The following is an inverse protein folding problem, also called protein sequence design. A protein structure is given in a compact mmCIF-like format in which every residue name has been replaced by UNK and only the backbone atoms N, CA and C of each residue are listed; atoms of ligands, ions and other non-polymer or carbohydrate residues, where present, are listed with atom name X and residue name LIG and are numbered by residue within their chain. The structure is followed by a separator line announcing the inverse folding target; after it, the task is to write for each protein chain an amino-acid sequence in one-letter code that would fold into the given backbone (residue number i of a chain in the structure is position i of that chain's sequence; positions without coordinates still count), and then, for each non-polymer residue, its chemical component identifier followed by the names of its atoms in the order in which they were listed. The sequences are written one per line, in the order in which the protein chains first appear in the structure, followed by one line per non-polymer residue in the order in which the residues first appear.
data_IF_289532040469
#
_entry.id   IF_289532040469
#
_cell.length_a   1.000
_cell.length_b   1.000
_cell.length_c   1.000
_cell.angle_alpha   90.00
_cell.angle_beta   90.00
_cell.angle_gamma   90.00
#
_symmetry.space_group_name_H-M   'P 1'
#
loop_
_entity.id
_entity.type
_entity.pdbx_description
1 polymer ?
#
# COMPACT_ATOMS: atom_id res chain seq x y z
N UNK A 1 -5.59 -22.72 20.32
CA UNK A 1 -4.53 -23.00 18.87
C UNK A 1 -3.31 -22.99 18.83
N UNK A 2 -2.34 -23.59 18.20
CA UNK A 2 -0.97 -23.32 17.56
C UNK A 2 -0.90 -22.40 16.85
N UNK A 3 -0.46 -21.30 16.71
CA UNK A 3 0.24 -20.22 16.24
C UNK A 3 1.31 -20.80 15.06
N UNK A 4 1.00 -19.97 13.62
CA UNK A 4 2.32 -20.64 12.81
C UNK A 4 2.31 -19.39 11.76
N UNK A 5 4.02 -19.29 11.61
CA UNK A 5 4.58 -18.99 11.23
C UNK A 5 4.28 -18.42 9.79
N UNK A 6 4.20 -17.23 8.86
CA UNK A 6 3.65 -16.90 7.36
C UNK A 6 4.94 -17.67 6.89
N UNK A 7 4.22 -18.51 5.61
CA UNK A 7 4.65 -19.12 4.36
C UNK A 7 5.39 -18.39 3.36
N UNK A 8 5.28 -16.99 3.80
CA UNK A 8 6.06 -16.17 2.74
C UNK A 8 7.78 -15.37 3.28
N UNK A 9 7.93 -16.07 4.29
CA UNK A 9 9.31 -15.74 4.80
C UNK A 9 10.17 -16.45 4.03
N UNK A 10 11.01 -15.53 3.40
CA UNK A 10 12.04 -15.75 2.68
C UNK A 10 13.60 -15.87 3.85
N UNK A 11 13.79 -15.27 4.40
CA UNK A 11 14.62 -14.90 5.34
C UNK A 11 14.26 -15.14 7.30
N UNK A 12 15.22 -15.91 7.87
CA UNK A 12 14.98 -16.46 9.31
C UNK A 12 15.83 -15.63 10.19
N UNK A 13 15.59 -14.61 11.08
CA UNK A 13 16.87 -14.10 12.24
C UNK A 13 16.19 -14.08 13.53
N UNK A 14 15.90 -15.05 14.21
CA UNK A 14 15.27 -14.72 15.44
C UNK A 14 16.04 -13.66 16.38
N UNK A 15 15.22 -12.91 16.89
CA UNK A 15 15.51 -11.60 18.33
C UNK A 15 15.49 -12.54 19.43
N UNK A 16 16.23 -12.27 20.23
CA UNK A 16 16.23 -12.35 21.48
C UNK A 16 15.27 -11.43 22.62
N UNK A 17 14.88 -10.01 21.84
CA UNK A 17 13.86 -9.07 21.85
C UNK A 17 12.89 -9.60 22.11
N UNK A 18 11.88 -10.40 22.78
CA UNK A 18 10.53 -10.92 22.78
C UNK A 18 10.27 -11.58 24.15
N UNK A 19 9.18 -11.09 24.40
CA UNK A 19 8.10 -12.45 25.37
C UNK A 19 7.64 -13.29 24.74
N UNK A 20 7.71 -14.32 25.78
CA UNK A 20 7.19 -16.01 25.47
C UNK A 20 6.43 -16.83 26.62
N UNK A 21 5.29 -17.34 25.88
CA UNK A 21 4.64 -16.80 25.20
C UNK A 21 3.96 -15.33 25.20
N UNK A 22 3.23 -15.12 23.73
CA UNK A 22 2.70 -13.74 24.09
C UNK A 22 1.27 -14.29 25.08
N UNK A 23 0.83 -13.23 25.67
CA UNK A 23 -0.43 -13.35 26.72
C UNK A 23 -2.06 -12.59 25.77
N UNK A 24 -2.00 -12.82 25.00
CA UNK A 24 -3.27 -12.43 24.23
C UNK A 24 -3.67 -13.36 22.66
N UNK A 25 -4.57 -13.55 22.10
CA UNK A 25 -4.50 -14.22 20.65
C UNK A 25 -4.56 -12.58 19.98
N UNK A 26 -4.09 -13.12 18.46
CA UNK A 26 -3.44 -12.16 17.55
C UNK A 26 -5.26 -11.98 17.55
N UNK A 27 -5.72 -10.58 17.26
CA UNK A 27 -6.41 -9.93 16.68
C UNK A 27 -6.15 -8.35 15.92
N UNK A 28 -4.60 -8.00 15.67
CA UNK A 28 -4.17 -6.99 15.65
C UNK A 28 -3.29 -6.82 14.69
N UNK A 29 -3.21 -6.33 13.97
CA UNK A 29 -1.84 -5.77 12.85
C UNK A 29 -1.53 -4.50 13.40
N UNK A 30 -0.10 -4.38 13.70
CA UNK A 30 0.36 -3.16 13.97
C UNK A 30 1.53 -2.69 12.44
N UNK A 31 1.51 -1.73 11.82
CA UNK A 31 2.49 -1.59 10.29
C UNK A 31 3.49 -0.34 11.06
N UNK A 32 4.94 -0.50 10.71
CA UNK A 32 5.90 0.20 11.23
C UNK A 32 6.76 0.81 10.00
N UNK A 33 7.34 1.76 10.47
CA UNK A 33 8.48 1.47 8.51
C UNK A 33 9.79 1.64 9.65
N UNK A 34 10.43 1.11 8.72
CA UNK A 34 11.86 0.68 9.50
C UNK A 34 12.57 1.86 9.28
N UNK A 35 12.60 3.37 8.25
CA UNK A 35 13.85 4.50 8.33
C UNK A 35 15.06 3.76 7.48
N UNK A 36 14.84 2.79 6.52
CA UNK A 36 16.13 2.34 5.81
C UNK A 36 15.67 1.50 4.72
N UNK A 37 16.23 1.88 3.54
CA UNK A 37 16.17 1.13 2.54
C UNK A 37 16.76 -0.83 2.32
N UNK A 38 16.30 -1.48 3.49
CA UNK A 38 16.94 -3.10 3.72
C UNK A 38 16.25 -3.64 2.84
N UNK A 39 16.93 -4.88 2.72
CA UNK A 39 16.10 -6.05 2.23
C UNK A 39 15.87 -6.79 3.66
N UNK A 40 14.71 -8.16 3.35
CA UNK A 40 14.45 -8.83 5.11
C UNK A 40 15.54 -9.29 5.62
N UNK A 41 16.89 -9.88 4.88
CA UNK A 41 17.94 -10.24 5.47
C UNK A 41 18.71 -8.84 6.19
N UNK A 42 19.07 -7.98 5.81
CA UNK A 42 19.44 -6.69 6.01
C UNK A 42 18.66 -6.51 7.57
N UNK A 43 17.52 -6.04 7.62
CA UNK A 43 16.85 -5.78 8.48
C UNK A 43 16.30 -6.52 9.78
N UNK A 44 16.19 -8.07 9.41
CA UNK A 44 16.13 -8.53 10.67
C UNK A 44 18.16 -8.67 11.28
N UNK A 45 18.79 -8.47 10.58
CA UNK A 45 20.14 -8.17 10.99
C UNK A 45 20.41 -6.93 11.85
N UNK A 46 19.45 -6.28 11.90
CA UNK A 46 20.43 -4.60 12.58
C UNK A 46 20.61 -4.92 14.02
N UNK A 47 21.35 -4.47 14.45
CA UNK A 47 22.07 -4.40 16.22
C UNK A 47 20.99 -4.73 16.73
N UNK A 48 19.74 -3.58 16.84
CA UNK A 48 18.83 -3.51 18.11
C UNK A 48 18.24 -4.83 18.26
N UNK A 49 18.05 -5.47 17.12
CA UNK A 49 17.02 -6.83 16.94
C UNK A 49 17.87 -7.97 17.49
N UNK A 50 19.30 -7.78 16.72
CA UNK A 50 19.90 -9.30 17.23
C UNK A 50 20.86 -9.64 18.40
N UNK A 51 21.05 -8.19 19.50
CA UNK A 51 21.35 -8.33 20.74
C UNK A 51 20.48 -8.33 21.65
N UNK A 52 20.24 -9.38 22.84
CA UNK A 52 19.61 -8.81 24.02
C UNK A 52 19.90 -7.62 24.82
N UNK A 53 18.84 -6.78 24.61
CA UNK A 53 18.81 -5.69 25.68
C UNK A 53 17.40 -5.44 26.30
N UNK A 54 17.55 -5.61 27.48
CA UNK A 54 16.32 -5.03 28.29
C UNK A 54 16.10 -3.60 27.92
N UNK A 55 17.08 -2.63 27.92
CA UNK A 55 16.78 -0.77 27.80
C UNK A 55 16.54 -0.45 26.50
N UNK A 56 17.24 -0.63 25.58
CA UNK A 56 17.79 0.23 24.11
C UNK A 56 17.40 -1.00 23.12
N UNK A 57 17.38 -2.39 23.08
CA UNK A 57 16.55 -3.77 22.51
C UNK A 57 14.72 -3.22 21.98
N UNK A 58 14.69 -4.01 20.64
CA UNK A 58 13.66 -3.62 19.72
C UNK A 58 13.88 -4.89 19.18
N UNK A 59 12.55 -5.66 18.57
CA UNK A 59 11.69 -6.20 17.86
C UNK A 59 10.87 -6.33 16.95
N UNK A 60 10.65 -6.79 15.64
CA UNK A 60 8.87 -6.80 15.30
C UNK A 60 9.29 -8.61 14.90
N UNK A 61 7.65 -8.53 14.32
CA UNK A 61 7.42 -10.05 14.00
C UNK A 61 8.12 -10.39 12.79
N UNK A 62 7.77 -9.43 11.82
CA UNK A 62 8.58 -9.55 10.24
C UNK A 62 9.07 -8.40 10.00
N UNK A 63 9.93 -7.99 8.84
CA UNK A 63 9.86 -7.05 8.31
C UNK A 63 10.30 -7.17 7.22
N UNK A 64 9.69 -6.58 5.79
CA UNK A 64 9.48 -6.32 4.34
C UNK A 64 10.34 -5.88 3.80
N UNK A 65 11.03 -5.79 2.94
CA UNK A 65 12.31 -5.74 2.43
C UNK A 65 11.97 -4.52 1.59
N UNK A 66 12.64 -3.58 0.70
CA UNK A 66 12.64 -2.78 -0.26
C UNK A 66 12.08 -3.27 -1.48
N UNK A 67 12.88 -5.03 -1.74
CA UNK A 67 12.93 -5.90 -3.01
C UNK A 67 11.39 -6.53 -2.76
N UNK A 68 10.74 -6.25 -1.85
CA UNK A 68 9.50 -7.48 -1.68
C UNK A 68 9.88 -8.84 -0.67
N UNK A 69 11.12 -8.21 -0.23
CA UNK A 69 11.72 -10.15 0.63
C UNK A 69 10.82 -9.41 1.66
N UNK A 70 10.50 -11.45 2.49
CA UNK A 70 9.99 -11.06 3.97
C UNK A 70 10.82 -11.80 4.95
N UNK A 71 11.26 -10.99 6.10
CA UNK A 71 11.80 -11.73 6.86
C UNK A 71 10.92 -12.12 8.20
N UNK A 72 11.35 -13.17 8.92
CA UNK A 72 11.03 -13.17 10.01
C UNK A 72 11.74 -13.28 11.35
N UNK A 73 11.69 -11.92 12.41
CA UNK A 73 12.20 -11.75 13.49
C UNK A 73 12.06 -12.46 14.88
N UNK A 74 10.08 -12.34 14.79
CA UNK A 74 9.50 -12.92 16.24
C UNK A 74 8.93 -14.07 15.99
N UNK A 75 8.93 -15.49 16.46
CA UNK A 75 7.19 -15.65 16.15
C UNK A 75 6.19 -15.15 16.75
N UNK A 76 5.18 -15.23 15.74
CA UNK A 76 3.97 -15.10 16.24
C UNK A 76 3.20 -15.71 17.14
N UNK A 77 3.78 -16.53 18.08
CA UNK A 77 3.39 -17.20 19.05
C UNK A 77 4.12 -16.63 20.28
N UNK A 78 4.93 -15.48 20.06
CA UNK A 78 5.38 -14.66 20.98
C UNK A 78 5.14 -13.02 20.64
N UNK A 79 5.51 -12.24 21.76
CA UNK A 79 5.41 -10.92 21.87
C UNK A 79 6.56 -10.15 21.72
N UNK A 80 6.50 -9.37 20.13
CA UNK A 80 7.58 -8.63 19.59
C UNK A 80 7.72 -7.49 20.57
N UNK A 81 9.06 -6.56 20.50
CA UNK A 81 8.93 -5.29 21.26
C UNK A 81 9.32 -4.16 20.28
N UNK A 82 7.73 -3.39 19.87
CA UNK A 82 8.20 -3.11 18.70
C UNK A 82 7.13 -1.43 18.63
N UNK A 83 5.97 -1.77 19.82
CA UNK A 83 4.89 -0.47 19.98
C UNK A 83 5.17 0.45 20.85
N UNK A 84 6.19 0.02 21.56
CA UNK A 84 6.44 0.63 22.83
C UNK A 84 5.00 0.69 23.85
N UNK A 85 4.55 -0.58 23.43
CA UNK A 85 3.35 -1.12 24.40
C UNK A 85 3.25 -1.95 24.22
N UNK A 86 3.24 -3.04 25.50
CA UNK A 86 2.97 -4.27 25.89
C UNK A 86 1.73 -4.71 25.57
N UNK A 87 0.68 -3.92 25.79
CA UNK A 87 -0.89 -4.32 25.65
C UNK A 87 -1.18 -4.86 23.67
N UNK A 88 -0.38 -3.82 23.01
CA UNK A 88 -0.75 -3.53 21.47
C UNK A 88 0.12 -5.05 21.00
N UNK A 89 1.42 -4.86 21.59
CA UNK A 89 2.56 -5.93 20.93
C UNK A 89 1.86 -7.48 21.28
N UNK A 90 1.30 -7.25 22.78
CA UNK A 90 0.70 -8.65 22.88
C UNK A 90 -0.60 -9.03 22.01
N UNK A 91 -1.31 -8.30 21.47
CA UNK A 91 -2.68 -8.73 20.55
C UNK A 91 -2.06 -8.68 19.21
N UNK A 92 -1.11 -7.98 18.39
CA UNK A 92 -0.39 -7.35 17.48
C UNK A 92 0.69 -8.20 16.91
N UNK A 93 0.41 -8.45 15.77
CA UNK A 93 1.71 -8.86 14.58
C UNK A 93 1.99 -7.86 14.39
N UNK A 94 3.12 -7.63 14.26
CA UNK A 94 3.92 -6.23 14.12
C UNK A 94 4.84 -6.30 13.35
N UNK A 95 4.97 -5.28 12.02
CA UNK A 95 5.78 -5.53 10.89
C UNK A 95 6.43 -3.69 11.15
N UNK A 96 8.05 -4.01 10.06
CA UNK A 96 8.18 -3.30 9.94
C UNK A 96 8.91 -3.41 8.65
N UNK A 97 8.44 -1.71 8.31
CA UNK A 97 8.28 -2.39 6.10
C UNK A 97 9.78 -1.07 5.80
N UNK A 98 10.93 -1.83 5.22
CA UNK A 98 11.27 -0.79 4.62
C UNK A 98 11.16 0.78 3.37
N UNK A 99 11.73 1.41 4.19
CA UNK A 99 11.14 2.78 3.83
C UNK A 99 12.23 3.78 3.68
N UNK A 100 12.02 5.41 2.89
CA UNK A 100 13.02 6.08 2.76
C UNK A 100 13.23 6.54 4.31
N UNK A 101 14.65 7.51 4.19
CA UNK A 101 15.18 7.60 5.43
C UNK A 101 14.73 9.47 5.94
N UNK A 102 14.02 9.61 5.04
CA UNK A 102 13.14 11.12 5.24
C UNK A 102 11.74 11.34 4.94
N UNK A 103 10.90 11.91 5.27
CA UNK A 103 9.68 12.57 5.17
C UNK A 103 9.58 12.27 3.71
N UNK A 104 8.26 11.80 3.19
CA UNK A 104 7.35 11.23 4.02
C UNK A 104 7.46 9.45 4.43
N UNK A 105 8.83 8.93 4.16
CA UNK A 105 9.02 7.58 4.73
C UNK A 105 8.34 7.01 3.53
N UNK A 106 8.46 7.16 2.37
CA UNK A 106 7.37 6.64 1.18
C UNK A 106 8.82 4.90 1.24
N UNK A 107 7.77 3.68 1.23
CA UNK A 107 7.97 2.62 0.42
C UNK A 107 7.77 2.06 -0.75
N UNK A 108 8.64 1.27 -1.20
CA UNK A 108 8.66 0.52 -2.51
C UNK A 108 7.19 -0.18 -3.01
N UNK A 109 7.20 0.00 -4.24
CA UNK A 109 5.89 -1.16 -4.57
C UNK A 109 5.63 -2.00 -4.15
N UNK A 110 7.36 -2.50 -4.36
CA UNK A 110 7.08 -4.53 -4.09
C UNK A 110 7.23 -4.43 -2.71
N UNK A 111 7.46 -3.86 -1.84
CA UNK A 111 7.21 -3.45 -0.33
C UNK A 111 5.83 -3.22 0.27
N UNK A 112 5.00 -2.60 -0.63
CA UNK A 112 3.52 -2.91 -0.03
C UNK A 112 2.44 -3.58 -0.97
N UNK A 113 3.29 -4.53 -1.85
CA UNK A 113 2.64 -5.64 -2.81
C UNK A 113 3.07 -6.89 -1.49
N UNK A 114 4.36 -6.43 -0.85
CA UNK A 114 4.68 -7.98 -0.25
C UNK A 114 3.77 -8.01 1.31
N UNK A 115 3.69 -6.56 1.55
CA UNK A 115 3.18 -6.03 3.05
C UNK A 115 1.92 -6.57 2.89
N UNK A 116 0.85 -6.05 2.19
CA UNK A 116 -0.50 -6.45 1.62
C UNK A 116 -0.77 -7.84 1.64
N UNK A 117 0.44 -8.95 1.49
CA UNK A 117 -0.43 -10.15 1.03
C UNK A 117 0.26 -10.76 2.25
N UNK A 118 1.22 -10.51 2.98
CA UNK A 118 1.50 -10.83 4.31
C UNK A 118 0.56 -10.64 5.62
N UNK A 119 0.03 -9.16 5.62
CA UNK A 119 -1.42 -8.99 6.44
C UNK A 119 -2.23 -9.86 5.90
N UNK A 120 -2.77 -10.19 4.53
CA UNK A 120 -3.77 -10.87 4.29
C UNK A 120 -3.80 -12.37 4.87
N UNK A 121 -2.20 -13.13 4.81
CA UNK A 121 -1.61 -13.99 5.42
C UNK A 121 -2.15 -14.34 7.09
N UNK A 122 -1.82 -13.23 7.37
CA UNK A 122 -1.61 -13.49 8.79
C UNK A 122 -3.28 -12.76 9.44
N UNK A 123 -3.94 -12.41 8.30
CA UNK A 123 -5.51 -12.92 8.90
C UNK A 123 -5.83 -13.67 8.62
N UNK A 124 -5.65 -14.51 7.87
CA UNK A 124 -6.45 -15.92 7.28
C UNK A 124 -6.18 -17.11 8.67
N UNK A 125 -4.41 -17.01 8.82
CA UNK A 125 -4.06 -17.75 9.99
C UNK A 125 -4.36 -17.63 11.20
N UNK A 126 -4.43 -15.94 11.35
CA UNK A 126 -5.41 -15.90 13.20
C UNK A 126 -6.97 -15.61 13.45
N UNK A 127 -7.62 -16.09 12.00
CA UNK A 127 -9.12 -16.13 11.83
C UNK A 127 -9.70 -14.46 12.28
N UNK A 128 -8.76 -13.08 11.88
CA UNK A 128 -9.25 -12.41 10.87
C UNK A 128 -10.07 -12.31 9.94
N UNK A 129 -11.14 -11.96 9.91
CA UNK A 129 -11.82 -11.94 8.97
C UNK A 129 -11.84 -10.70 8.43
N UNK A 130 -12.06 -9.55 9.15
CA UNK A 130 -12.08 -7.86 8.27
C UNK A 130 -10.90 -7.46 9.35
N UNK A 131 -9.75 -6.92 8.21
CA UNK A 131 -8.86 -5.75 8.66
C UNK A 131 -9.45 -4.07 8.40
N UNK A 132 -9.53 -3.78 9.78
CA UNK A 132 -10.46 -2.41 9.81
C UNK A 132 -9.47 -1.15 10.43
N UNK A 133 -8.96 0.06 9.75
CA UNK A 133 -8.70 0.92 9.83
C UNK A 133 -9.71 2.22 10.49
N UNK A 134 -9.36 3.11 11.41
CA UNK A 134 -9.83 4.46 12.25
C UNK A 134 -9.27 5.60 11.92
N UNK A 135 -9.41 6.39 10.95
CA UNK A 135 -8.87 7.63 11.64
C UNK A 135 -9.17 8.58 12.80
N UNK A 136 -9.72 7.70 13.77
CA UNK A 136 -9.88 7.99 15.16
C UNK A 136 -8.67 6.99 15.57
N UNK A 137 -7.51 8.12 16.76
CA UNK A 137 -6.80 7.34 17.21
C UNK A 137 -7.50 6.68 18.65
N UNK A 138 -8.16 6.83 19.13
CA UNK A 138 -8.70 6.81 20.21
C UNK A 138 -9.90 5.34 20.06
N UNK A 139 -10.18 4.61 18.69
CA UNK A 139 -11.06 3.61 17.90
C UNK A 139 -9.96 2.65 18.33
N UNK A 140 -8.58 3.11 17.32
CA UNK A 140 -7.65 2.45 17.29
C UNK A 140 -6.91 1.88 18.44
N UNK A 141 -6.34 2.81 19.64
CA UNK A 141 -6.08 1.95 21.09
C UNK A 141 -7.07 1.34 21.80
N UNK A 142 -8.26 1.42 21.53
CA UNK A 142 -8.97 0.94 22.12
C UNK A 142 -10.04 0.19 21.94
N UNK A 143 -10.03 -0.39 20.30
CA UNK A 143 -10.39 -1.47 19.38
C UNK A 143 -12.17 -1.30 19.20
N UNK A 144 -12.23 -0.07 19.11
CA UNK A 144 -13.75 0.64 19.25
C UNK A 144 -14.38 0.16 18.09
N UNK A 145 -15.10 -0.17 17.41
CA UNK A 145 -16.23 -0.09 16.35
C UNK A 145 -15.11 -1.26 14.77
N UNK A 146 -14.69 -2.14 16.01
CA UNK A 146 -13.91 -3.44 15.23
C UNK A 146 -12.60 -3.21 14.56
N UNK A 147 -11.96 -1.91 15.27
CA UNK A 147 -10.30 -1.20 15.22
C UNK A 147 -9.72 -2.90 15.05
N UNK A 148 -9.18 -3.18 13.98
CA UNK A 148 -7.57 -4.02 14.33
C UNK A 148 -6.03 -3.16 14.18
N UNK A 149 -6.39 -2.41 13.62
CA UNK A 149 -5.30 -1.74 12.85
C UNK A 149 -4.74 -0.53 13.75
N UNK A 150 -3.50 -0.81 14.26
CA UNK A 150 -3.01 0.65 15.10
C UNK A 150 -1.48 0.65 14.24
N UNK A 151 -0.98 1.71 14.68
CA UNK A 151 0.42 2.13 14.35
C UNK A 151 1.75 2.57 15.70
N UNK A 152 2.67 2.84 15.67
CA UNK A 152 3.97 3.31 16.63
C UNK A 152 3.35 4.55 17.41
N UNK A 153 2.98 5.63 16.41
CA UNK A 153 2.64 6.71 16.78
C UNK A 153 0.69 7.02 17.91
N UNK A 154 0.61 5.69 17.99
CA UNK A 154 -0.47 5.85 18.71
C UNK A 154 -0.20 5.29 20.23
N UNK A 155 1.05 4.87 20.60
CA UNK A 155 1.48 4.62 21.66
C UNK A 155 2.77 5.37 22.25
N UNK A 156 3.09 6.07 21.39
CA UNK A 156 4.47 7.14 21.65
C UNK A 156 4.87 8.26 20.89
N UNK A 157 5.68 9.20 20.86
CA UNK A 157 6.02 10.28 20.24
C UNK A 157 6.68 10.16 19.37
N UNK A 158 6.27 9.52 18.44
CA UNK A 158 6.92 9.31 17.24
C UNK A 158 6.19 9.70 15.75
N UNK A 159 7.08 9.49 14.90
CA UNK A 159 6.77 9.83 13.42
C UNK A 159 6.13 8.26 12.74
N UNK A 160 6.50 7.51 13.25
CA UNK A 160 6.46 5.81 12.58
C UNK A 160 4.80 5.69 13.15
N UNK A 161 4.31 4.97 11.49
CA UNK A 161 4.74 4.81 10.06
C UNK A 161 5.63 5.34 9.45
N UNK A 162 5.63 7.21 9.61
CA UNK A 162 5.95 7.60 8.26
C UNK A 162 4.27 7.97 8.11
N UNK A 163 4.37 9.15 7.37
CA UNK A 163 2.87 9.57 6.78
C UNK A 163 2.72 9.58 5.25
N UNK A 164 3.48 8.24 5.02
CA UNK A 164 3.20 7.55 3.55
C UNK A 164 2.39 6.88 4.01
N UNK A 165 3.06 5.70 4.41
CA UNK A 165 2.18 4.51 5.08
C UNK A 165 0.80 4.96 5.96
N UNK A 166 0.88 5.59 6.58
CA UNK A 166 -0.06 6.66 7.78
C UNK A 166 -1.26 6.74 7.08
N UNK A 167 -0.76 7.43 5.74
CA UNK A 167 -2.38 7.86 4.73
C UNK A 167 -2.94 6.77 4.32
N UNK A 168 -1.84 5.69 4.07
CA UNK A 168 -2.21 4.50 3.11
C UNK A 168 -2.87 3.16 4.05
N UNK A 169 -3.36 3.30 5.48
CA UNK A 169 -3.61 2.33 6.22
C UNK A 169 -5.10 1.84 6.39
N UNK A 170 -6.02 2.52 5.56
CA UNK A 170 -7.45 2.52 5.02
C UNK A 170 -6.82 1.89 3.77
N UNK A 171 -6.56 2.35 2.68
CA UNK A 171 -6.18 1.49 1.25
C UNK A 171 -5.31 -0.64 1.52
N UNK A 172 -4.48 0.14 2.57
CA UNK A 172 -4.03 -1.38 2.91
C UNK A 172 -4.75 -2.51 3.41
N UNK A 173 -6.19 -2.11 4.69
CA UNK A 173 -7.02 -2.74 4.97
C UNK A 173 -8.05 -3.06 3.75
N UNK A 174 -8.26 -2.26 2.66
CA UNK A 174 -9.48 -2.52 1.81
C UNK A 174 -9.06 -3.48 0.79
N UNK A 175 -7.37 -3.59 0.24
CA UNK A 175 -6.56 -4.38 -0.61
C UNK A 175 -6.64 -5.71 0.36
N UNK A 176 -6.51 -5.90 1.62
CA UNK A 176 -6.16 -6.77 2.29
C UNK A 176 -7.91 -7.63 2.23
N UNK A 177 -8.60 -6.87 2.64
CA UNK A 177 -10.23 -7.70 2.51
C UNK A 177 -10.37 -7.91 1.25
N UNK A 178 -10.18 -7.40 0.22
CA UNK A 178 -10.64 -7.97 -1.05
C UNK A 178 -9.72 -9.55 -1.60
N UNK A 179 -8.57 -9.62 -0.48
CA UNK A 179 -8.26 -10.77 -0.68
C UNK A 179 -8.70 -11.81 0.45
N UNK A 180 -9.08 -11.64 1.25
CA UNK A 180 -10.21 -12.44 2.47
C UNK A 180 -11.47 -12.65 2.00
N UNK A 181 -11.79 -12.04 1.33
CA UNK A 181 -13.57 -12.07 0.21
C UNK A 181 -13.06 -13.26 -0.87
N UNK A 182 -12.09 -12.88 -1.69
CA UNK A 182 -11.55 -13.99 -2.52
C UNK A 182 -12.17 -15.29 -2.21
N UNK A 183 -11.53 -15.82 -0.89
CA UNK A 183 -11.00 -16.93 -0.71
C UNK A 183 -12.61 -17.76 0.07
N UNK A 184 -12.88 -16.37 0.50
CA UNK A 184 -14.49 -16.89 1.10
C UNK A 184 -15.41 -17.19 0.00
N UNK A 185 -15.51 -17.05 -1.20
CA UNK A 185 -16.12 -17.41 -2.19
C UNK A 185 -16.01 -18.72 -3.30
N UNK A 186 -14.67 -19.28 -2.60
CA UNK A 186 -14.35 -20.52 -3.22
C UNK A 186 -15.11 -21.44 -3.20
N UNK A 187 -16.51 -21.68 -3.44
CA UNK A 187 -17.55 -22.99 -3.14
C UNK A 187 -18.53 -22.08 -4.44
N UNK A 188 -18.24 -21.52 -5.12
CA UNK A 188 -19.03 -21.53 -6.31
C UNK A 188 -18.47 -21.35 -7.60
N UNK A 189 -18.79 -21.82 -8.84
CA UNK A 189 -18.08 -21.73 -9.50
C UNK A 189 -18.01 -20.15 -10.28
N UNK A 190 -16.75 -19.33 -9.89
CA UNK A 190 -16.53 -18.18 -10.59
C UNK A 190 -15.96 -18.09 -11.82
N UNK A 191 -17.27 -17.47 -12.69
CA UNK A 191 -16.59 -16.72 -14.06
C UNK A 191 -16.22 -16.05 -13.39
N UNK A 192 -15.32 -15.70 -14.08
CA UNK A 192 -14.15 -14.07 -13.90
C UNK A 192 -15.34 -13.20 -14.55
N UNK A 193 -15.69 -12.52 -13.73
CA UNK A 193 -16.82 -11.46 -13.68
C UNK A 193 -15.61 -10.43 -13.46
N UNK A 194 -15.21 -10.06 -15.27
CA UNK A 194 -14.67 -8.73 -15.10
C UNK A 194 -14.25 -7.38 -13.87
N UNK A 195 -13.39 -7.46 -13.15
CA UNK A 195 -13.97 -6.23 -12.08
C UNK A 195 -13.97 -4.79 -12.99
N UNK A 196 -15.46 -4.86 -13.06
CA UNK A 196 -15.19 -3.35 -13.45
C UNK A 196 -15.40 -2.23 -12.62
N UNK A 197 -14.02 -1.35 -12.62
CA UNK A 197 -13.56 -0.21 -11.51
C UNK A 197 -15.28 0.80 -11.63
N UNK A 198 -15.77 0.81 -10.12
CA UNK A 198 -16.19 1.76 -9.67
C UNK A 198 -16.44 3.04 -10.91
N UNK A 199 -16.71 3.49 -11.95
CA UNK A 199 -16.63 5.04 -12.76
C UNK A 199 -17.31 5.14 -12.01
N UNK A 200 -16.67 6.75 -12.02
CA UNK A 200 -17.59 7.65 -11.98
C UNK A 200 -18.68 8.05 -12.89
N UNK A 201 -19.29 9.36 -13.02
CA UNK A 201 -20.22 9.50 -13.56
C UNK A 201 -19.78 10.30 -14.46
N UNK A 202 -20.71 9.95 -16.26
CA UNK A 202 -20.32 9.92 -17.77
C UNK A 202 -19.69 11.99 -17.84
N UNK A 203 -20.87 12.57 -17.35
CA UNK A 203 -20.09 13.54 -17.96
C UNK A 203 -19.05 14.51 -17.00
N UNK A 204 -18.83 13.73 -15.94
CA UNK A 204 -17.55 14.28 -15.61
C UNK A 204 -16.21 13.63 -16.38
N UNK A 205 -17.09 12.59 -16.91
CA UNK A 205 -15.86 11.91 -17.51
C UNK A 205 -15.70 13.11 -18.90
N UNK A 206 -17.04 13.13 -19.38
CA UNK A 206 -16.76 14.04 -20.53
C UNK A 206 -15.59 15.72 -20.23
N UNK A 207 -15.63 15.89 -18.91
CA UNK A 207 -15.03 17.08 -18.62
C UNK A 207 -13.63 16.73 -18.29
N UNK A 208 -13.22 15.66 -17.98
CA UNK A 208 -11.82 15.15 -18.01
C UNK A 208 -11.24 15.32 -19.45
N UNK A 209 -12.11 14.57 -20.55
CA UNK A 209 -11.21 15.02 -21.60
C UNK A 209 -11.78 16.07 -22.54
N UNK A 210 -11.90 17.00 -21.90
CA UNK A 210 -12.38 18.05 -21.87
C UNK A 210 -10.29 18.80 -21.53
N UNK A 211 -10.30 18.57 -20.27
CA UNK A 211 -9.12 18.61 -19.20
C UNK A 211 -7.83 18.32 -20.29
N UNK A 212 -7.61 17.22 -20.42
CA UNK A 212 -6.91 16.77 -20.77
C UNK A 212 -6.35 16.95 -22.41
N UNK A 213 -7.22 17.58 -23.22
CA UNK A 213 -7.36 18.58 -24.48
C UNK A 213 -6.67 19.64 -24.18
N UNK A 214 -7.22 20.14 -22.94
CA UNK A 214 -6.34 21.50 -22.85
C UNK A 214 -5.33 21.48 -21.90
N UNK A 215 -4.65 20.43 -21.44
CA UNK A 215 -3.48 20.20 -21.03
C UNK A 215 -2.64 19.83 -22.05
N UNK A 216 -2.80 19.15 -22.97
CA UNK A 216 -2.25 19.01 -24.04
C UNK A 216 -1.73 20.34 -25.01
N UNK A 217 -2.92 21.28 -25.32
CA UNK A 217 -2.57 22.38 -25.03
C UNK A 217 -1.29 23.27 -24.52
N UNK A 218 -1.56 23.09 -23.68
CA UNK A 218 -0.51 23.74 -22.73
C UNK A 218 0.55 23.32 -21.79
N UNK A 219 0.68 22.23 -22.32
CA UNK A 219 1.92 21.89 -21.91
C UNK A 219 2.90 21.28 -23.34
N UNK A 220 2.43 20.98 -24.13
CA UNK A 220 2.64 20.28 -25.38
C UNK A 220 2.48 21.45 -26.40
N UNK A 221 1.80 22.59 -26.52
CA UNK A 221 1.47 23.46 -27.69
C UNK A 221 0.85 23.31 -28.53
N UNK A 222 -0.12 22.18 -28.33
CA UNK A 222 -1.19 21.69 -29.56
C UNK A 222 -2.53 22.50 -29.63
N UNK A 223 -3.02 22.11 -30.75
CA UNK A 223 -4.50 23.33 -30.84
C UNK A 223 -5.39 22.08 -30.94
N UNK A 224 -5.51 21.55 -29.97
CA UNK A 224 -7.28 20.76 -29.86
C UNK A 224 -8.40 21.67 -29.83
N UNK A 225 -9.46 21.40 -30.23
CA UNK A 225 -10.61 22.02 -30.11
C UNK A 225 -11.20 20.95 -28.45
N UNK A 226 -11.32 21.64 -28.05
CA UNK A 226 -11.52 21.42 -26.41
C UNK A 226 -13.07 20.97 -26.34
N UNK A 227 -13.22 19.43 -26.72
CA UNK A 227 -14.72 18.93 -26.71
C UNK A 227 -14.43 17.15 -25.98
N UNK A 228 -15.56 17.02 -26.16
CA UNK A 228 -15.20 15.53 -25.40
C UNK A 228 -15.40 14.26 -26.00
N UNK A 229 -14.90 14.24 -26.84
CA UNK A 229 -14.45 13.28 -28.41
C UNK A 229 -13.18 12.55 -28.00
N UNK A 230 -13.08 11.37 -28.00
CA UNK A 230 -11.92 10.81 -28.14
C UNK A 230 -11.45 10.29 -29.30
N UNK A 231 -10.90 10.78 -30.17
CA UNK A 231 -10.26 10.53 -31.22
C UNK A 231 -9.23 9.86 -31.43
N UNK A 232 -8.64 9.62 -32.89
CA UNK A 232 -7.42 9.05 -32.91
C UNK A 232 -6.39 10.20 -33.50
N UNK A 233 -6.39 11.22 -33.27
CA UNK A 233 -5.64 12.26 -32.92
C UNK A 233 -5.52 12.37 -31.30
N UNK A 234 -6.32 12.50 -30.77
CA UNK A 234 -5.89 12.51 -29.22
C UNK A 234 -5.09 11.62 -28.64
N UNK A 235 -5.40 10.15 -29.15
CA UNK A 235 -4.85 8.79 -28.73
C UNK A 235 -3.15 8.52 -28.91
N UNK A 236 -3.22 9.16 -30.96
CA UNK A 236 -1.90 8.78 -31.26
C UNK A 236 -0.97 10.39 -30.68
N UNK A 237 -1.72 11.52 -29.87
CA UNK A 237 -0.58 12.29 -29.57
C UNK A 237 -0.53 11.54 -28.02
N UNK A 238 -1.28 11.62 -26.97
CA UNK A 238 -1.34 10.21 -26.02
C UNK A 238 -0.22 9.46 -25.98
N UNK A 239 -0.16 8.61 -27.14
CA UNK A 239 0.81 8.10 -26.70
C UNK A 239 2.46 8.23 -26.87
N UNK A 240 2.71 9.36 -26.89
CA UNK A 240 3.81 10.10 -27.53
C UNK A 240 4.21 10.77 -25.72
N UNK A 241 3.17 10.70 -25.02
CA UNK A 241 3.03 11.51 -23.72
C UNK A 241 3.47 10.73 -22.30
N UNK A 242 4.45 10.00 -22.42
CA UNK A 242 5.33 9.46 -21.03
C UNK A 242 5.74 10.16 -19.66
N UNK A 243 4.81 9.71 -18.79
CA UNK A 243 4.70 10.46 -17.75
C UNK A 243 5.51 9.73 -16.20
N UNK A 244 6.15 10.25 -15.90
CA UNK A 244 6.85 9.11 -14.52
C UNK A 244 7.12 10.54 -13.23
N UNK A 245 7.52 10.16 -12.25
CA UNK A 245 7.93 10.17 -10.91
C UNK A 245 9.31 11.47 -11.18
N UNK A 246 10.01 11.15 -12.18
CA UNK A 246 11.32 11.59 -13.09
C UNK A 246 11.38 12.45 -14.06
N UNK A 247 9.86 12.59 -14.76
CA UNK A 247 9.58 13.59 -16.29
C UNK A 247 7.73 13.64 -16.31
N UNK A 248 7.56 14.17 -15.62
CA UNK A 248 6.05 15.02 -15.66
C UNK A 248 6.09 16.45 -16.16
N UNK A 249 4.83 16.81 -16.60
CA UNK A 249 4.28 18.21 -16.93
C UNK A 249 2.75 18.39 -15.98
N UNK A 250 3.03 19.28 -15.27
CA UNK A 250 1.44 19.05 -14.39
C UNK A 250 0.26 19.49 -14.89
N UNK A 251 0.04 20.14 -15.90
CA UNK A 251 -1.48 19.95 -16.34
C UNK A 251 -2.06 18.98 -16.97
N UNK A 252 -1.07 18.20 -17.71
CA UNK A 252 -1.34 16.92 -17.69
C UNK A 252 -1.49 15.73 -16.72
N UNK A 253 -0.58 15.60 -16.20
CA UNK A 253 -0.82 15.09 -14.64
C UNK A 253 -2.02 15.06 -13.82
N UNK A 254 -2.09 16.66 -13.61
CA UNK A 254 -3.71 16.67 -13.09
C UNK A 254 -4.93 16.13 -13.59
N UNK A 255 -4.69 16.32 -14.97
CA UNK A 255 -6.16 15.49 -15.77
C UNK A 255 -5.62 14.28 -15.67
N UNK A 256 -4.56 13.52 -15.41
CA UNK A 256 -4.28 11.67 -15.46
C UNK A 256 -5.10 11.92 -14.06
N UNK A 257 -4.65 12.16 -13.23
CA UNK A 257 -4.89 12.29 -11.78
C UNK A 257 -6.37 12.22 -11.36
N UNK A 258 -7.06 13.20 -12.32
CA UNK A 258 -8.46 13.75 -12.24
C UNK A 258 -9.10 12.50 -12.91
N UNK A 259 -8.76 11.16 -14.21
CA UNK A 259 -8.82 10.05 -14.81
C UNK A 259 -8.75 9.22 -13.95
N UNK A 260 -7.69 8.90 -13.09
CA UNK A 260 -7.37 7.82 -12.22
C UNK A 260 -8.46 8.29 -10.90
N UNK A 261 -8.73 8.91 -10.41
CA UNK A 261 -10.27 9.34 -9.28
C UNK A 261 -11.09 8.81 -10.54
N UNK A 262 -11.82 9.28 -11.17
CA UNK A 262 -12.74 8.78 -12.14
C UNK A 262 -12.99 7.19 -12.16
N UNK A 263 -11.82 6.64 -12.33
CA UNK A 263 -11.89 4.95 -11.86
C UNK A 263 -11.84 4.69 -10.84
N UNK A 264 -12.49 5.80 -9.78
CA UNK A 264 -12.26 4.99 -8.34
C UNK A 264 -11.39 5.06 -6.93
N UNK A 265 -10.08 5.03 -8.10
CA UNK A 265 -8.68 5.27 -6.93
C UNK A 265 -8.79 6.68 -6.28
N UNK A 266 -7.73 6.45 -5.13
CA UNK A 266 -7.59 7.22 -4.04
C UNK A 266 -6.67 8.18 -4.60
N UNK A 267 -6.55 9.08 -5.96
CA UNK A 267 -5.50 9.59 -6.68
C UNK A 267 -5.70 10.99 -5.49
N UNK A 268 -4.67 11.56 -5.27
CA UNK A 268 -4.38 13.21 -4.68
C UNK A 268 -4.20 14.04 -6.29
N UNK A 269 -5.08 14.86 -6.44
CA UNK A 269 -5.45 15.72 -7.72
C UNK A 269 -4.47 16.87 -7.34
N UNK A 270 -3.00 17.01 -7.55
CA UNK A 270 -2.56 18.22 -7.72
C UNK A 270 -1.35 18.72 -8.24
N UNK A 271 -1.29 17.91 -10.08
CA UNK A 271 -0.31 18.43 -11.06
C UNK A 271 1.08 17.75 -10.63
N UNK A 272 1.32 17.09 -9.51
CA UNK A 272 2.33 16.62 -9.45
C UNK A 272 2.41 14.89 -9.00
N UNK A 273 3.50 14.77 -10.63
CA UNK A 273 3.96 12.72 -10.33
C UNK A 273 4.27 12.60 -9.31
N UNK A 274 3.82 12.23 -8.48
CA UNK A 274 4.31 11.95 -6.77
C UNK A 274 4.35 10.29 -6.76
N UNK A 275 4.88 9.90 -5.35
CA UNK A 275 4.80 8.26 -5.44
C UNK A 275 3.00 7.70 -4.99
N UNK A 276 2.67 8.51 -4.89
CA UNK A 276 1.15 8.30 -4.75
C UNK A 276 0.31 7.94 -6.47
N UNK A 277 0.79 9.00 -7.08
CA UNK A 277 0.31 9.07 -9.10
C UNK A 277 1.45 7.57 -9.45
N UNK A 278 2.25 7.57 -9.48
CA UNK A 278 3.36 6.50 -9.42
C UNK A 278 2.74 5.11 -8.91
N UNK A 279 2.53 4.90 -7.98
CA UNK A 279 1.52 3.79 -7.18
C UNK A 279 0.22 3.72 -7.35
N UNK A 280 -0.63 4.51 -8.28
CA UNK A 280 -1.79 4.60 -8.65
C UNK A 280 -1.66 3.59 -10.26
N UNK A 281 -0.66 4.43 -10.76
CA UNK A 281 -0.62 4.30 -12.64
C UNK A 281 -0.06 2.28 -12.66
N UNK A 282 0.34 2.82 -11.63
CA UNK A 282 1.24 0.62 -11.55
C UNK A 282 -0.09 0.01 -11.17
N UNK A 283 -0.69 0.28 -10.12
CA UNK A 283 -2.13 -0.38 -9.81
C UNK A 283 -2.73 -0.35 -11.16
N UNK A 284 -3.45 0.52 -11.61
CA UNK A 284 -3.82 0.54 -12.63
C UNK A 284 -3.35 -0.62 -14.14
N UNK A 285 -2.26 -0.73 -13.73
CA UNK A 285 -1.18 -1.01 -15.23
C UNK A 285 -1.87 -2.79 -14.90
N UNK A 286 -1.65 -3.34 -13.27
CA UNK A 286 -1.56 -4.47 -13.13
C UNK A 286 -3.38 -4.99 -13.56
N UNK A 287 -4.08 -4.21 -12.96
CA UNK A 287 -5.20 -4.32 -13.29
C UNK A 287 -5.80 -4.67 -15.07
N UNK A 288 -4.96 -4.07 -15.58
CA UNK A 288 -5.45 -4.44 -17.36
C UNK A 288 -4.09 -5.30 -18.02
N UNK A 289 -3.49 -5.93 -17.03
CA UNK A 289 -2.65 -6.45 -17.62
C UNK A 289 -1.21 -6.14 -18.35
N UNK A 290 -0.77 -5.04 -17.81
CA UNK A 290 0.04 -4.52 -18.08
C UNK A 290 1.25 -4.49 -17.06
N UNK A 291 2.43 -4.40 -17.42
CA UNK A 291 3.66 -4.44 -16.65
C UNK A 291 3.41 -3.42 -15.70
N UNK A 292 3.47 -3.21 -14.51
CA UNK A 292 3.63 -2.74 -13.32
C UNK A 292 4.89 -1.51 -13.39
N UNK A 293 4.99 -0.44 -14.37
CA UNK A 293 6.21 0.60 -14.31
C UNK A 293 6.11 1.81 -13.57
N UNK A 294 4.96 1.76 -12.97
CA UNK A 294 3.90 2.94 -12.65
C UNK A 294 4.43 4.34 -13.61
N UNK A 295 4.65 4.41 -15.03
CA UNK A 295 5.20 4.85 -16.29
C UNK A 295 4.26 5.03 -16.70
N UNK A 296 3.18 6.25 -17.59
CA UNK A 296 2.18 5.90 -18.85
C UNK A 296 2.89 5.75 -19.81
N UNK A 297 2.29 4.88 -20.43
CA UNK A 297 2.75 4.18 -22.01
C UNK A 297 1.96 4.30 -22.70
N UNK A 298 1.86 4.16 -24.35
CA UNK A 298 0.57 3.90 -25.15
C UNK A 298 -0.69 3.22 -24.57
N UNK A 299 -0.04 2.02 -24.52
CA UNK A 299 -0.96 1.02 -23.73
C UNK A 299 -1.77 1.26 -22.62
N UNK A 300 -1.25 1.94 -21.80
CA UNK A 300 -2.05 2.41 -20.70
C UNK A 300 -3.04 4.03 -20.73
N UNK A 301 -2.53 4.70 -21.88
CA UNK A 301 -3.81 5.92 -22.48
C UNK A 301 -4.62 5.09 -23.21
N UNK A 302 -4.65 4.28 -23.97
CA UNK A 302 -5.78 3.47 -24.56
C UNK A 302 -7.03 3.07 -23.56
N UNK A 303 -6.58 2.03 -22.84
CA UNK A 303 -6.64 1.40 -21.71
C UNK A 303 -8.00 1.99 -20.63
N UNK A 304 -7.32 3.45 -20.17
CA UNK A 304 -7.56 4.09 -19.13
C UNK A 304 -8.63 5.04 -19.81
N UNK A 305 -8.98 4.92 -21.25
CA UNK A 305 -9.56 5.95 -21.78
C UNK A 305 -10.83 5.05 -22.64
N UNK A 306 -10.66 3.70 -22.08
CA UNK A 306 -11.30 2.80 -22.59
C UNK A 306 -11.52 2.32 -24.08
N UNK A 307 -10.42 2.19 -24.36
CA UNK A 307 -10.48 1.70 -25.74
C UNK A 307 -9.25 0.96 -25.60
#
# INVERSE_FOLDING_TARGET
MGYTNSSLVNYIKLSPNKNSPRNHNIDTITIHCYVGQVTAKQGCNCSKFVKRNAITGASCNYVVGYDGSIGLCVNESDRSWCSSNKANDNRAVTIEVASETKSPYAVTQKAMESLILLCADICKRNEIKYLKWSTNKSDRKNHRNGCNMTVHRDYAAKSCPGNYLYERQGYIADEVNKILDENNSSKTNIVVEQFEPLKGDQNHFATIIKNIKLSLNKDYGLSFVIDSSINDILLTNLSNVVLSINAYKSNITYSLQQLLKWWGYDAVINGKYGSNTEFIVSLFQSQIGLKKTGTTTKEFWYKILGK
#
